data_IF_798427827890
#
_entry.id   IF_798427827890
#
_cell.length_a   1.000
_cell.length_b   1.000
_cell.length_c   1.000
_cell.angle_alpha   90.00
_cell.angle_beta   90.00
_cell.angle_gamma   90.00
#
_symmetry.space_group_name_H-M   'P 1'
#
loop_
_entity.id
_entity.type
_entity.pdbx_description
1 polymer ?
#
# COMPACT_ATOMS: atom_id res chain seq x y z
N UNK A 1 -67.67 -12.32 5.12
CA UNK A 1 -66.31 -12.21 6.67
C UNK A 1 -64.95 -11.87 5.19
N UNK A 2 -64.97 -10.39 5.39
CA UNK A 2 -63.88 -10.28 4.04
C UNK A 2 -62.04 -10.67 5.03
N UNK A 3 -61.31 -11.01 4.25
CA UNK A 3 -59.74 -11.46 5.14
C UNK A 3 -59.02 -10.07 4.86
N UNK A 4 -59.00 -9.55 5.74
CA UNK A 4 -57.85 -8.65 5.55
C UNK A 4 -56.60 -9.08 5.18
N UNK A 5 -55.77 -8.97 3.80
CA UNK A 5 -54.90 -9.43 3.85
C UNK A 5 -54.28 -8.06 4.54
N UNK A 6 -52.84 -8.28 5.75
CA UNK A 6 -52.14 -7.58 6.06
C UNK A 6 -51.06 -7.65 4.92
N UNK A 7 -51.23 -6.59 3.80
CA UNK A 7 -49.79 -6.78 3.11
C UNK A 7 -49.07 -5.51 4.09
N UNK A 8 -48.37 -6.56 4.48
CA UNK A 8 -46.84 -5.80 5.07
C UNK A 8 -46.17 -4.69 4.03
N UNK A 9 -47.10 -3.46 4.36
CA UNK A 9 -46.56 -2.18 3.61
C UNK A 9 -44.77 -1.98 4.29
N UNK A 10 -43.87 -2.11 3.86
CA UNK A 10 -42.61 -1.60 4.55
C UNK A 10 -42.55 -0.17 3.44
N UNK A 11 -42.49 0.83 4.62
CA UNK A 11 -42.49 1.85 3.80
C UNK A 11 -40.99 2.12 3.51
N UNK A 12 -41.38 2.65 1.78
CA UNK A 12 -40.16 2.59 1.08
C UNK A 12 -39.05 4.05 1.33
N UNK A 13 -37.67 3.53 1.35
CA UNK A 13 -37.12 5.12 1.86
C UNK A 13 -36.97 6.16 0.79
N UNK A 14 -36.95 5.89 -0.42
CA UNK A 14 -36.77 6.35 -1.62
C UNK A 14 -37.84 5.86 -2.85
N UNK A 15 -38.28 6.96 -3.51
CA UNK A 15 -39.07 6.73 -4.95
C UNK A 15 -37.65 7.04 -5.97
N UNK A 16 -37.89 6.88 -7.39
CA UNK A 16 -37.34 7.34 -8.44
C UNK A 16 -38.39 8.82 -8.58
N UNK A 17 -37.60 9.37 -9.62
CA UNK A 17 -38.02 10.78 -9.91
C UNK A 17 -38.22 11.08 -11.13
N UNK A 18 -39.74 10.73 -11.36
CA UNK A 18 -40.01 10.57 -13.06
C UNK A 18 -39.54 11.54 -14.01
N UNK A 19 -38.54 10.99 -15.11
CA UNK A 19 -37.68 11.67 -16.01
C UNK A 19 -36.67 12.52 -16.06
N UNK A 20 -36.30 12.14 -14.45
CA UNK A 20 -34.84 12.32 -13.86
C UNK A 20 -33.99 11.05 -14.10
N UNK A 21 -33.68 10.99 -14.99
CA UNK A 21 -32.78 9.86 -15.82
C UNK A 21 -31.23 9.92 -16.93
N UNK A 22 -30.40 9.22 -16.39
CA UNK A 22 -29.24 9.79 -17.40
C UNK A 22 -28.59 8.28 -17.72
N UNK A 23 -28.45 8.42 -19.13
CA UNK A 23 -27.67 7.35 -19.61
C UNK A 23 -26.48 7.11 -20.00
N UNK A 24 -25.60 6.28 -19.08
CA UNK A 24 -24.12 6.56 -18.78
C UNK A 24 -23.76 5.25 -19.12
N UNK A 25 -24.52 4.31 -20.02
CA UNK A 25 -23.87 3.02 -21.00
C UNK A 25 -24.98 2.91 -21.86
N UNK A 26 -24.49 2.18 -23.31
CA UNK A 26 -25.47 1.78 -24.34
C UNK A 26 -26.63 0.48 -23.37
N UNK A 27 -27.43 1.23 -23.23
CA UNK A 27 -28.43 0.12 -22.87
C UNK A 27 -28.97 0.44 -20.83
N UNK A 28 -27.83 1.35 -20.51
CA UNK A 28 -28.19 1.59 -18.71
C UNK A 28 -28.28 2.95 -18.73
N UNK A 29 -29.30 2.91 -17.73
CA UNK A 29 -30.01 4.59 -17.05
C UNK A 29 -29.94 4.32 -15.78
N UNK A 30 -29.68 4.95 -15.12
CA UNK A 30 -29.38 5.47 -13.80
C UNK A 30 -30.59 7.12 -13.51
N UNK A 31 -31.51 6.45 -12.54
CA UNK A 31 -32.65 7.08 -11.80
C UNK A 31 -32.46 7.89 -10.95
N UNK A 32 -32.56 9.47 -10.94
CA UNK A 32 -32.68 10.10 -9.66
C UNK A 32 -33.63 9.70 -8.56
N UNK A 33 -33.19 9.76 -7.13
CA UNK A 33 -33.78 9.42 -6.12
C UNK A 33 -34.09 10.55 -5.40
N UNK A 34 -35.73 9.95 -5.11
CA UNK A 34 -36.20 11.22 -3.68
C UNK A 34 -36.22 10.60 -2.47
N UNK A 35 -36.23 11.14 -1.45
CA UNK A 35 -36.27 10.51 -0.33
C UNK A 35 -37.69 11.04 0.30
N UNK A 36 -38.89 9.59 0.65
CA UNK A 36 -39.55 9.44 1.13
C UNK A 36 -40.44 9.84 2.55
N UNK A 37 -39.03 9.33 3.53
CA UNK A 37 -38.70 9.34 4.49
C UNK A 37 -37.63 10.11 5.07
N UNK A 38 -37.64 10.51 6.18
CA UNK A 38 -36.33 11.35 7.00
C UNK A 38 -34.91 10.20 7.28
N UNK A 39 -34.19 10.39 6.93
CA UNK A 39 -32.92 10.16 7.33
C UNK A 39 -31.74 11.00 8.42
N UNK A 40 -32.40 10.98 9.56
CA UNK A 40 -31.70 12.13 10.60
C UNK A 40 -30.17 12.20 10.78
N UNK A 41 -29.56 11.43 10.52
CA UNK A 41 -28.31 10.84 10.71
C UNK A 41 -27.50 11.49 9.28
N UNK A 42 -28.59 11.70 8.77
CA UNK A 42 -27.74 12.75 6.98
C UNK A 42 -28.45 14.01 7.18
N UNK A 43 -28.85 14.49 7.50
CA UNK A 43 -29.97 15.79 7.62
C UNK A 43 -30.89 15.56 6.75
N UNK A 44 -30.98 14.60 6.17
CA UNK A 44 -32.35 14.73 5.29
C UNK A 44 -33.45 14.44 5.39
N UNK A 45 -34.60 14.83 4.81
CA UNK A 45 -36.02 14.99 5.00
C UNK A 45 -36.51 14.71 3.81
N UNK A 46 -37.94 14.17 3.49
CA UNK A 46 -39.10 13.86 2.84
C UNK A 46 -39.06 14.74 1.36
N UNK A 47 -38.78 14.48 0.16
CA UNK A 47 -38.73 15.61 -0.26
C UNK A 47 -37.33 16.09 -1.17
N UNK A 48 -36.31 15.73 -0.22
CA UNK A 48 -35.16 15.76 -0.98
C UNK A 48 -34.37 14.34 -1.83
N UNK A 49 -33.62 15.35 -2.89
CA UNK A 49 -33.02 14.48 -3.95
C UNK A 49 -31.72 14.02 -3.48
N UNK A 50 -31.81 12.37 -3.57
CA UNK A 50 -30.06 12.25 -3.81
C UNK A 50 -29.36 12.20 -5.23
N UNK A 51 -28.53 10.79 -4.77
CA UNK A 51 -28.15 10.66 -6.52
C UNK A 51 -28.70 10.13 -7.25
N UNK A 52 -28.08 8.88 -8.66
CA UNK A 52 -28.57 8.35 -9.52
C UNK A 52 -28.42 6.90 -8.76
N UNK A 53 -29.60 5.97 -9.25
CA UNK A 53 -29.48 4.88 -8.83
C UNK A 53 -30.17 3.68 -10.45
N UNK A 54 -29.81 2.70 -10.40
CA UNK A 54 -30.28 2.19 -11.64
C UNK A 54 -31.99 1.21 -11.43
N UNK A 55 -31.91 0.61 -10.28
CA UNK A 55 -32.91 0.33 -9.81
C UNK A 55 -32.29 0.42 -8.10
N UNK A 56 -33.91 -0.57 -7.78
CA UNK A 56 -34.14 -0.78 -6.18
C UNK A 56 -33.15 -1.82 -5.70
N UNK A 57 -32.90 -2.32 -6.06
CA UNK A 57 -31.42 -3.79 -5.88
C UNK A 57 -29.82 -2.86 -5.36
N UNK A 58 -29.93 -1.85 -5.84
CA UNK A 58 -28.46 -0.69 -6.00
C UNK A 58 -28.97 -0.20 -4.41
N UNK A 59 -29.71 0.23 -3.94
CA UNK A 59 -30.05 1.36 -2.68
C UNK A 59 -30.87 -0.19 -2.08
N UNK A 60 -30.08 -0.07 -0.43
CA UNK A 60 -31.23 -0.79 0.70
C UNK A 60 -32.49 0.52 0.56
N UNK A 61 -33.74 -0.59 0.44
CA UNK A 61 -34.98 0.03 0.29
C UNK A 61 -35.56 0.48 1.83
N UNK A 62 -35.31 -0.48 3.19
CA UNK A 62 -35.95 -0.75 4.36
C UNK A 62 -34.74 -0.50 5.35
N UNK A 63 -33.98 -0.94 5.27
CA UNK A 63 -32.54 -1.28 6.57
C UNK A 63 -31.76 -0.39 6.48
N UNK A 64 -31.30 0.35 7.66
CA UNK A 64 -30.23 1.57 7.52
C UNK A 64 -30.11 2.82 6.65
N UNK A 65 -29.52 3.89 7.29
CA UNK A 65 -29.46 5.23 6.69
C UNK A 65 -28.77 4.96 4.89
N UNK A 66 -28.46 4.27 4.87
CA UNK A 66 -27.42 3.92 3.35
C UNK A 66 -28.23 5.13 2.69
N UNK A 67 -27.36 6.03 1.68
CA UNK A 67 -27.72 7.08 0.61
C UNK A 67 -27.07 7.38 0.21
N UNK A 68 -27.41 7.69 -1.27
CA UNK A 68 -26.80 8.47 -2.63
C UNK A 68 -27.36 9.71 -2.57
N UNK A 69 -26.18 10.61 -2.84
CA UNK A 69 -26.50 12.14 -2.90
C UNK A 69 -25.57 12.86 -4.14
N UNK A 70 -26.10 13.88 -4.25
CA UNK A 70 -25.24 14.65 -5.31
C UNK A 70 -25.16 14.20 -6.59
N UNK A 71 -24.02 13.75 -7.49
CA UNK A 71 -24.28 13.74 -9.04
C UNK A 71 -23.74 11.97 -8.73
N UNK A 72 -23.53 11.16 -7.72
CA UNK A 72 -22.90 9.77 -7.46
C UNK A 72 -24.34 8.71 -8.44
N UNK A 73 -23.48 8.13 -8.52
CA UNK A 73 -24.42 6.94 -9.59
C UNK A 73 -23.89 5.73 -8.92
N UNK A 74 -25.07 5.02 -8.67
CA UNK A 74 -25.06 3.43 -8.69
C UNK A 74 -25.76 2.37 -9.36
N UNK A 75 -24.69 1.59 -10.20
CA UNK A 75 -25.40 0.80 -10.94
C UNK A 75 -24.77 -0.79 -11.60
N UNK A 76 -25.23 -1.54 -11.99
CA UNK A 76 -24.98 -2.66 -12.68
C UNK A 76 -25.83 -3.88 -11.29
N UNK A 77 -25.16 -4.67 -10.82
CA UNK A 77 -25.22 -5.69 -9.61
C UNK A 77 -24.55 -4.94 -8.24
N UNK A 78 -24.37 -3.99 -8.02
CA UNK A 78 -23.49 -2.95 -7.27
C UNK A 78 -24.62 -2.65 -5.93
N UNK A 79 -24.36 -2.68 -4.81
CA UNK A 79 -24.89 -2.72 -3.68
C UNK A 79 -24.69 -2.19 -2.57
N UNK A 80 -25.31 -1.11 -2.31
CA UNK A 80 -24.97 -0.24 -1.18
C UNK A 80 -26.35 -0.37 0.15
N UNK A 81 -25.55 -0.44 1.55
CA UNK A 81 -26.64 -0.72 2.29
C UNK A 81 -26.03 -0.08 3.68
N UNK A 82 -26.52 -0.90 4.92
CA UNK A 82 -26.08 -0.02 6.10
C UNK A 82 -26.41 1.45 6.38
N UNK A 83 -25.36 1.94 6.85
CA UNK A 83 -25.33 3.05 6.82
C UNK A 83 -24.53 4.03 5.92
N UNK A 84 -24.23 3.10 4.97
CA UNK A 84 -22.73 3.57 3.47
C UNK A 84 -23.68 5.16 2.78
N UNK A 85 -22.64 5.79 2.98
CA UNK A 85 -22.86 7.21 1.67
C UNK A 85 -21.88 7.30 0.63
N UNK A 86 -22.80 7.26 -0.47
CA UNK A 86 -22.11 7.65 -1.81
C UNK A 86 -22.56 9.17 -2.20
N UNK A 87 -21.69 10.06 -2.33
CA UNK A 87 -21.86 11.72 -2.66
C UNK A 87 -20.94 11.67 -3.40
N UNK A 88 -20.99 13.00 -4.02
CA UNK A 88 -19.90 14.24 -5.11
C UNK A 88 -20.52 13.62 -6.27
N UNK A 89 -19.33 12.89 -7.25
CA UNK A 89 -19.17 12.67 -8.41
C UNK A 89 -19.35 10.79 -8.27
N UNK A 90 -19.04 10.10 -6.54
CA UNK A 90 -18.91 8.89 -7.15
C UNK A 90 -19.40 7.85 -7.49
N UNK A 91 -18.62 6.80 -8.31
CA UNK A 91 -19.33 6.13 -9.06
C UNK A 91 -18.92 4.38 -8.44
N UNK A 92 -20.20 3.77 -8.23
CA UNK A 92 -20.08 2.61 -8.10
C UNK A 92 -20.87 1.21 -8.64
N UNK A 93 -19.98 0.66 -9.27
CA UNK A 93 -20.55 -0.52 -10.25
C UNK A 93 -20.05 -1.52 -10.45
N UNK A 94 -20.66 -3.07 -11.49
CA UNK A 94 -20.14 -4.05 -11.25
C UNK A 94 -21.44 -4.33 -10.56
N UNK A 95 -20.37 -5.65 -9.64
CA UNK A 95 -20.66 -6.26 -8.59
C UNK A 95 -20.14 -6.06 -7.51
N UNK A 96 -19.87 -4.45 -6.94
CA UNK A 96 -19.54 -3.72 -5.69
C UNK A 96 -19.91 -3.60 -4.85
N UNK A 97 -19.85 -3.74 -3.40
CA UNK A 97 -20.81 -3.49 -2.35
C UNK A 97 -20.15 -3.08 -1.62
N UNK A 98 -20.63 -1.62 -1.22
CA UNK A 98 -20.34 -0.74 -0.06
C UNK A 98 -21.72 -0.34 1.26
N UNK A 99 -20.91 -1.01 2.44
CA UNK A 99 -21.86 -1.18 3.28
C UNK A 99 -21.34 -1.22 5.21
N UNK A 100 -22.01 -1.17 5.73
CA UNK A 100 -21.37 -0.39 7.30
C UNK A 100 -21.13 0.78 7.39
N UNK A 101 -20.83 1.61 7.76
CA UNK A 101 -20.45 3.06 8.00
C UNK A 101 -19.63 3.91 6.74
N UNK A 102 -19.16 2.71 6.02
CA UNK A 102 -18.41 3.43 4.52
C UNK A 102 -18.70 4.81 3.91
N UNK A 103 -17.76 5.44 3.57
CA UNK A 103 -18.04 6.60 2.58
C UNK A 103 -17.20 6.51 1.69
N UNK A 104 -17.89 6.89 0.20
CA UNK A 104 -17.77 6.56 -1.13
C UNK A 104 -17.47 8.22 -1.72
N UNK A 105 -16.82 9.03 -1.92
CA UNK A 105 -16.93 10.20 -2.22
C UNK A 105 -16.28 11.03 -3.50
N UNK A 106 -16.20 12.32 -4.11
CA UNK A 106 -15.56 13.13 -5.06
C UNK A 106 -15.53 12.42 -5.88
N UNK A 107 -14.88 12.18 -6.83
CA UNK A 107 -14.82 11.46 -8.16
C UNK A 107 -14.31 9.83 -8.22
N UNK A 108 -14.44 9.36 -7.07
CA UNK A 108 -13.69 7.84 -6.71
C UNK A 108 -14.98 6.87 -7.30
N UNK A 109 -14.36 6.10 -7.42
CA UNK A 109 -14.71 4.42 -8.33
C UNK A 109 -14.36 3.34 -7.70
N UNK A 110 -15.67 2.89 -7.39
CA UNK A 110 -15.75 1.44 -6.61
C UNK A 110 -16.25 0.62 -7.72
N UNK A 111 -15.46 -0.28 -8.53
CA UNK A 111 -16.22 -1.42 -9.62
C UNK A 111 -15.83 -2.70 -9.52
N UNK A 112 -16.24 -3.43 -10.27
CA UNK A 112 -16.26 -5.04 -10.20
C UNK A 112 -16.88 -5.62 -8.81
N UNK A 113 -15.92 -6.53 -8.29
CA UNK A 113 -16.39 -7.14 -7.17
C UNK A 113 -16.00 -6.78 -5.89
N UNK A 114 -15.35 -5.35 -5.73
CA UNK A 114 -14.78 -4.45 -4.54
C UNK A 114 -15.85 -4.25 -3.66
N UNK A 115 -15.20 -5.04 -2.20
CA UNK A 115 -15.83 -4.31 -1.18
C UNK A 115 -15.76 -3.39 -0.54
N UNK A 116 -15.97 -2.14 0.04
CA UNK A 116 -15.70 -1.27 0.78
C UNK A 116 -16.88 -1.27 2.18
N UNK A 117 -16.37 -1.46 3.18
CA UNK A 117 -17.04 -1.90 4.54
C UNK A 117 -16.63 -1.50 5.74
N UNK A 118 -17.31 -1.20 6.91
CA UNK A 118 -16.91 -0.79 8.17
C UNK A 118 -16.92 0.75 8.23
N UNK A 119 -15.83 1.56 8.62
CA UNK A 119 -15.74 2.88 8.75
C UNK A 119 -14.58 3.30 7.28
N UNK A 120 -14.59 2.48 6.44
CA UNK A 120 -13.75 2.59 5.43
C UNK A 120 -14.11 3.77 4.68
N UNK A 121 -13.27 4.83 4.27
CA UNK A 121 -13.32 5.98 3.04
C UNK A 121 -12.81 6.08 1.64
N UNK A 122 -13.44 5.93 0.61
CA UNK A 122 -12.66 6.00 -0.86
C UNK A 122 -13.27 7.40 -1.16
N UNK A 123 -11.85 8.58 -1.51
CA UNK A 123 -12.44 9.55 -1.80
C UNK A 123 -11.77 10.25 -3.29
N UNK A 124 -11.98 11.69 -3.27
CA UNK A 124 -10.50 12.19 -4.35
C UNK A 124 -11.13 11.67 -5.55
N UNK A 125 -9.98 10.75 -7.01
CA UNK A 125 -10.22 10.88 -7.91
C UNK A 125 -9.46 8.55 -7.51
N UNK A 126 -9.93 8.22 -6.53
CA UNK A 126 -9.23 7.08 -6.04
C UNK A 126 -10.10 6.34 -6.77
N UNK A 127 -9.66 4.48 -7.05
CA UNK A 127 -9.85 3.83 -7.38
C UNK A 127 -10.12 2.83 -6.71
N UNK A 128 -10.63 1.50 -6.44
CA UNK A 128 -11.11 -0.09 -6.04
C UNK A 128 -11.76 -0.38 -7.13
N UNK A 129 -10.87 -1.74 -7.70
CA UNK A 129 -11.74 -2.40 -8.55
C UNK A 129 -11.46 -4.11 -8.46
N UNK A 130 -11.71 -4.80 -9.06
CA UNK A 130 -11.55 -6.09 -8.72
C UNK A 130 -12.31 -7.38 -7.87
N UNK A 131 -11.65 -7.81 -6.84
CA UNK A 131 -11.86 -8.81 -5.96
C UNK A 131 -11.65 -7.23 -4.52
N UNK A 132 -11.27 -6.16 -4.70
CA UNK A 132 -10.34 -5.58 -3.97
C UNK A 132 -11.43 -5.54 -2.31
N UNK A 133 -10.54 -5.45 -1.19
CA UNK A 133 -11.33 -5.07 -0.14
C UNK A 133 -10.36 -3.79 0.54
N UNK A 134 -11.63 -3.04 1.07
CA UNK A 134 -11.34 -1.89 1.71
C UNK A 134 -12.18 -1.92 3.05
N UNK A 135 -11.68 -1.92 4.06
CA UNK A 135 -12.22 -2.10 5.28
C UNK A 135 -11.89 -1.70 6.84
N UNK A 136 -12.93 -1.79 7.80
CA UNK A 136 -11.94 -0.88 9.01
C UNK A 136 -12.29 0.75 8.65
N UNK A 137 -11.17 1.23 9.79
CA UNK A 137 -11.04 2.42 9.04
C UNK A 137 -9.99 2.98 8.01
N UNK A 138 -9.71 2.08 7.13
CA UNK A 138 -9.00 2.49 5.72
C UNK A 138 -9.76 3.70 4.95
N UNK A 139 -8.57 4.27 4.72
CA UNK A 139 -8.60 5.37 3.82
C UNK A 139 -7.84 5.47 2.57
N UNK A 140 -8.87 5.54 1.57
CA UNK A 140 -8.19 5.58 -0.06
C UNK A 140 -8.33 6.79 -0.58
N UNK A 141 -7.21 7.48 -1.11
CA UNK A 141 -7.56 8.79 -1.38
C UNK A 141 -6.67 9.44 -2.83
N UNK A 142 -6.98 10.27 -3.22
CA UNK A 142 -6.02 11.23 -4.36
C UNK A 142 -6.19 10.11 -5.75
N UNK A 143 -4.68 9.89 -6.38
CA UNK A 143 -4.87 9.01 -7.46
C UNK A 143 -4.85 7.79 -7.15
N UNK A 144 -5.04 7.20 -6.05
CA UNK A 144 -4.74 5.82 -5.57
C UNK A 144 -5.48 5.12 -6.23
N UNK A 145 -5.05 3.76 -6.54
CA UNK A 145 -5.56 2.44 -7.12
C UNK A 145 -5.41 0.84 -6.41
N UNK A 146 -6.34 0.40 -6.09
CA UNK A 146 -6.42 -0.71 -4.91
C UNK A 146 -7.40 -1.72 -6.27
N UNK A 147 -6.74 -2.85 -6.82
CA UNK A 147 -6.75 -3.83 -7.49
C UNK A 147 -6.55 -5.57 -6.91
N UNK A 148 -7.40 -6.35 -8.23
CA UNK A 148 -7.03 -7.16 -7.88
C UNK A 148 -7.52 -8.17 -6.68
N UNK A 149 -7.29 -9.00 -5.79
CA UNK A 149 -7.69 -9.45 -4.57
C UNK A 149 -6.91 -8.60 -3.60
N UNK A 150 -6.19 -7.42 -3.72
CA UNK A 150 -5.74 -6.60 -2.16
C UNK A 150 -6.73 -6.44 -1.19
N UNK A 151 -5.85 -6.07 0.41
CA UNK A 151 -6.67 -6.00 0.80
C UNK A 151 -5.92 -4.63 1.85
N UNK A 152 -6.85 -3.95 1.77
CA UNK A 152 -6.64 -2.46 2.69
C UNK A 152 -7.34 -2.29 4.16
N UNK A 153 -6.65 -2.76 5.33
CA UNK A 153 -7.59 -2.66 6.32
C UNK A 153 -6.93 -1.73 7.39
N UNK A 154 -8.12 -2.15 8.79
CA UNK A 154 -7.26 -1.32 10.08
C UNK A 154 -7.44 0.27 9.82
N UNK A 155 -6.74 1.20 10.36
CA UNK A 155 -6.44 2.63 9.90
C UNK A 155 -5.24 2.83 8.75
N UNK A 156 -5.37 2.00 7.85
CA UNK A 156 -3.84 2.05 6.63
C UNK A 156 -4.75 2.90 5.74
N UNK A 157 -3.77 3.65 5.43
CA UNK A 157 -3.59 4.94 4.25
C UNK A 157 -2.93 4.66 2.74
N UNK A 158 -3.74 4.73 1.83
CA UNK A 158 -3.52 5.25 0.76
C UNK A 158 -3.72 5.80 -0.26
N UNK A 159 -2.47 6.49 -0.83
CA UNK A 159 -2.84 8.07 -1.11
C UNK A 159 -2.03 8.58 -2.44
N UNK A 160 -1.91 9.39 -3.02
CA UNK A 160 -1.43 9.74 -4.50
C UNK A 160 -1.50 9.42 -5.47
N UNK A 161 -0.83 8.96 -5.83
CA UNK A 161 -0.52 7.71 -7.26
C UNK A 161 -0.58 6.35 -6.37
N UNK A 162 -0.51 6.09 -5.32
CA UNK A 162 0.28 4.60 -4.64
C UNK A 162 -1.15 3.07 -6.05
N UNK A 163 -0.31 2.34 -6.02
CA UNK A 163 -1.17 1.27 -6.20
C UNK A 163 -1.03 -0.31 -5.74
N UNK A 164 -1.64 -0.52 -5.05
CA UNK A 164 -1.80 -1.96 -4.24
C UNK A 164 -2.61 -2.68 -5.00
N UNK A 165 -2.27 -3.89 -5.45
CA UNK A 165 -2.62 -4.85 -6.47
C UNK A 165 -1.78 -6.18 -6.12
N UNK A 166 -2.80 -7.43 -6.70
CA UNK A 166 -2.51 -8.87 -6.81
C UNK A 166 -3.25 -9.16 -5.15
N UNK A 167 -2.57 -9.90 -4.40
CA UNK A 167 -2.74 -10.46 -3.12
C UNK A 167 -2.44 -9.51 -2.25
N UNK A 168 -1.95 -8.72 -2.59
CA UNK A 168 -1.53 -7.64 -1.48
C UNK A 168 -1.94 -7.10 -0.10
N UNK A 169 -1.26 -6.88 1.30
CA UNK A 169 -2.13 -6.84 2.00
C UNK A 169 -1.71 -5.35 3.02
N UNK A 170 -2.34 -4.25 3.34
CA UNK A 170 -2.04 -3.19 3.53
C UNK A 170 -2.97 -2.97 4.88
N UNK A 171 -1.91 -2.91 6.52
CA UNK A 171 -3.05 -3.23 7.64
C UNK A 171 -2.25 -2.37 8.61
N UNK A 172 -3.11 -2.49 9.60
CA UNK A 172 -2.35 -1.63 10.95
C UNK A 172 -2.68 -0.18 10.74
N UNK A 173 -2.08 0.49 10.97
CA UNK A 173 -1.75 1.77 10.73
C UNK A 173 -0.71 2.14 9.40
N UNK A 174 -0.15 0.95 8.72
CA UNK A 174 0.41 1.41 7.48
C UNK A 174 -0.18 2.50 6.48
N UNK A 175 1.16 3.03 5.82
CA UNK A 175 0.48 4.20 4.91
C UNK A 175 1.66 4.07 3.54
N UNK A 176 0.92 4.26 2.57
CA UNK A 176 1.32 4.05 0.72
C UNK A 176 0.91 5.18 0.51
N UNK A 177 2.24 5.96 0.21
CA UNK A 177 1.57 7.21 -0.45
C UNK A 177 2.22 7.53 -1.85
N UNK A 178 2.96 8.59 -2.66
CA UNK A 178 3.32 9.15 -4.36
C UNK A 178 2.97 7.82 -4.98
N UNK A 179 3.81 7.44 -5.72
CA UNK A 179 4.05 6.54 -6.88
C UNK A 179 4.53 5.31 -6.60
N UNK A 180 4.33 4.49 -5.00
CA UNK A 180 4.67 4.04 -4.38
C UNK A 180 3.47 2.93 -4.89
N UNK A 181 4.10 1.61 -5.32
CA UNK A 181 3.76 0.29 -5.52
C UNK A 181 3.78 -1.08 -4.54
N UNK A 182 2.75 -1.59 -4.36
CA UNK A 182 2.60 -2.72 -3.62
C UNK A 182 1.70 -3.86 -4.37
N UNK A 183 2.40 -5.25 -4.31
CA UNK A 183 1.92 -6.00 -5.39
C UNK A 183 2.33 -7.52 -4.98
N UNK A 184 2.13 -8.06 -5.43
CA UNK A 184 2.07 -9.43 -5.55
C UNK A 184 1.25 -10.70 -4.02
N UNK A 185 2.24 -11.02 -3.12
CA UNK A 185 1.38 -11.74 -2.22
C UNK A 185 2.11 -10.47 -1.16
N UNK A 186 3.03 -9.25 -1.12
CA UNK A 186 3.44 -8.23 -0.05
C UNK A 186 2.38 -7.58 1.03
N UNK A 187 3.20 -7.63 1.95
CA UNK A 187 2.72 -7.26 3.20
C UNK A 187 2.95 -6.38 3.70
N UNK A 188 2.54 -4.85 4.18
CA UNK A 188 2.61 -3.84 5.34
C UNK A 188 1.64 -3.61 5.85
N UNK A 189 2.29 -3.91 6.85
CA UNK A 189 1.61 -3.28 8.30
C UNK A 189 2.14 -2.84 9.82
N UNK A 190 1.55 -2.39 10.62
CA UNK A 190 1.99 -1.77 11.98
C UNK A 190 2.15 -0.46 11.59
N UNK A 191 2.92 0.52 12.33
CA UNK A 191 3.22 1.72 11.51
C UNK A 191 4.16 2.00 10.01
N UNK A 192 4.36 1.18 9.54
CA UNK A 192 5.20 1.00 8.24
C UNK A 192 4.68 1.81 7.29
N UNK A 193 6.16 2.63 6.25
CA UNK A 193 5.57 3.85 5.52
C UNK A 193 6.34 3.50 4.21
N UNK A 194 5.98 3.08 3.15
CA UNK A 194 6.13 2.76 1.73
C UNK A 194 5.45 4.13 1.15
N UNK A 195 6.75 5.10 0.65
CA UNK A 195 6.42 6.31 -0.10
C UNK A 195 7.48 6.50 -1.27
N UNK A 196 7.28 7.85 -2.30
CA UNK A 196 7.94 8.00 -3.49
C UNK A 196 7.63 6.92 -4.39
N UNK A 197 9.16 6.05 -5.02
CA UNK A 197 8.65 5.50 -6.24
C UNK A 197 8.71 4.13 -5.76
N UNK A 198 8.80 3.97 -4.20
CA UNK A 198 8.98 2.63 -3.90
C UNK A 198 8.22 1.73 -4.42
N UNK A 199 8.79 0.29 -4.41
CA UNK A 199 8.16 -1.26 -5.00
C UNK A 199 8.74 -2.11 -4.20
N UNK A 200 7.24 -2.87 -3.60
CA UNK A 200 7.14 -3.74 -2.59
C UNK A 200 6.69 -5.10 -3.41
N UNK A 201 6.98 -6.11 -3.47
CA UNK A 201 6.79 -7.33 -4.58
C UNK A 201 6.91 -8.32 -4.04
N UNK A 202 6.34 -9.40 -4.57
CA UNK A 202 6.59 -10.94 -4.26
C UNK A 202 5.64 -10.97 -3.07
N UNK A 203 6.33 -11.78 -1.91
CA UNK A 203 6.25 -12.60 -1.06
C UNK A 203 6.63 -11.44 0.10
N UNK A 204 7.15 -9.79 -0.46
CA UNK A 204 8.13 -9.07 0.56
C UNK A 204 7.13 -8.54 1.87
N UNK A 205 7.82 -8.69 3.28
CA UNK A 205 7.11 -7.81 4.38
C UNK A 205 7.50 -6.63 4.91
N UNK A 206 6.73 -5.51 5.03
CA UNK A 206 7.57 -4.56 5.61
C UNK A 206 6.49 -4.31 6.83
N UNK A 207 7.30 -3.69 8.55
CA UNK A 207 6.05 -3.55 9.20
C UNK A 207 7.27 -3.21 10.72
N UNK A 208 6.04 -3.01 11.00
CA UNK A 208 6.61 -2.13 13.05
C UNK A 208 7.19 -0.61 12.27
N UNK A 209 7.77 -0.05 12.26
CA UNK A 209 7.63 1.40 12.40
C UNK A 209 8.64 1.66 11.24
N UNK A 210 8.98 0.42 9.75
CA UNK A 210 9.67 0.47 9.09
C UNK A 210 9.35 1.59 7.84
N UNK A 211 10.49 2.63 7.29
CA UNK A 211 10.28 3.33 5.69
C UNK A 211 11.43 2.52 4.75
N UNK A 212 10.48 2.35 3.78
CA UNK A 212 10.51 2.39 1.99
C UNK A 212 10.25 3.35 1.24
N UNK A 213 11.25 4.10 0.91
CA UNK A 213 11.44 5.24 0.23
C UNK A 213 12.23 5.54 -0.82
N UNK A 214 12.23 6.46 -2.01
CA UNK A 214 12.82 6.72 -2.92
C UNK A 214 12.35 5.31 -4.34
N UNK A 215 13.60 5.46 -4.81
CA UNK A 215 13.33 4.10 -6.20
C UNK A 215 13.82 2.91 -5.17
N UNK A 216 13.29 2.62 -3.98
CA UNK A 216 14.01 1.62 -3.14
C UNK A 216 12.68 0.24 -3.97
N UNK A 217 13.49 -0.71 -4.05
CA UNK A 217 13.04 -2.18 -4.12
C UNK A 217 13.16 -3.28 -3.38
N UNK A 218 11.67 -3.81 -2.46
CA UNK A 218 11.90 -4.56 -1.68
C UNK A 218 11.08 -6.01 -2.27
N UNK A 219 11.50 -7.15 -2.71
CA UNK A 219 11.48 -7.93 -2.96
C UNK A 219 11.27 -9.60 -2.93
N UNK A 220 10.88 -10.70 -3.10
CA UNK A 220 10.80 -11.98 -2.79
C UNK A 220 10.53 -12.10 -1.38
N UNK A 221 11.25 -12.78 -0.31
CA UNK A 221 10.99 -13.34 0.76
C UNK A 221 11.38 -12.47 1.77
N UNK A 222 12.03 -10.83 1.54
CA UNK A 222 12.69 -10.00 2.23
C UNK A 222 11.87 -9.52 3.38
N UNK A 223 12.53 -8.92 4.46
CA UNK A 223 11.42 -8.75 5.77
C UNK A 223 12.22 -7.85 6.19
N UNK A 224 11.39 -6.04 6.18
CA UNK A 224 12.07 -5.02 6.60
C UNK A 224 11.05 -4.98 8.03
N UNK A 225 11.73 -4.86 9.09
CA UNK A 225 10.87 -4.24 10.38
C UNK A 225 11.76 -3.32 11.54
N UNK A 226 11.21 -2.65 12.40
CA UNK A 226 11.31 -2.35 13.38
C UNK A 226 11.89 -0.95 12.66
N UNK A 227 12.59 -0.08 13.51
CA UNK A 227 13.05 1.28 13.11
C UNK A 227 13.67 1.35 11.84
N UNK A 228 13.72 -0.05 10.98
CA UNK A 228 14.40 0.06 9.88
C UNK A 228 14.03 1.10 8.70
N UNK A 229 15.50 1.65 8.08
CA UNK A 229 15.27 2.38 6.54
C UNK A 229 15.78 2.33 5.21
N UNK A 230 14.86 1.90 4.31
CA UNK A 230 15.65 1.43 3.06
C UNK A 230 15.03 2.46 2.20
N UNK A 231 16.13 3.50 1.09
CA UNK A 231 16.17 4.62 0.41
C UNK A 231 16.92 4.59 -0.86
N UNK A 232 16.47 5.66 -1.25
CA UNK A 232 17.61 5.73 -3.00
C UNK A 232 17.38 4.72 -3.87
N UNK A 233 18.04 3.93 -4.36
CA UNK A 233 18.55 2.78 -4.70
C UNK A 233 18.41 1.47 -4.34
N UNK A 234 18.30 1.27 -3.30
CA UNK A 234 18.84 0.04 -2.53
C UNK A 234 17.70 -1.10 -2.78
N UNK A 235 18.12 -2.09 -2.98
CA UNK A 235 17.59 -3.13 -3.52
C UNK A 235 17.33 -4.45 -2.55
N UNK A 236 16.47 -5.29 -1.57
CA UNK A 236 16.54 -5.84 -0.83
C UNK A 236 15.76 -7.09 -1.39
N UNK A 237 16.32 -7.88 -1.49
CA UNK A 237 15.59 -9.39 -2.21
C UNK A 237 16.02 -10.67 -1.21
N UNK A 238 15.25 -11.85 -1.78
CA UNK A 238 15.73 -12.83 -0.98
C UNK A 238 15.19 -13.02 0.03
N UNK A 239 15.95 -14.04 1.32
CA UNK A 239 15.85 -13.72 2.62
C UNK A 239 16.60 -12.85 3.36
N UNK A 240 16.53 -11.39 2.82
CA UNK A 240 17.09 -10.04 3.62
C UNK A 240 16.18 -10.49 4.56
N UNK A 241 16.64 -9.95 5.64
CA UNK A 241 16.52 -9.36 7.36
C UNK A 241 17.01 -8.19 6.92
N UNK A 242 16.29 -6.83 7.43
CA UNK A 242 16.96 -5.45 7.75
C UNK A 242 15.95 -5.16 8.87
N UNK A 243 16.70 -5.20 10.40
CA UNK A 243 16.19 -4.76 11.29
C UNK A 243 16.69 -3.28 11.97
N UNK A 244 15.76 -2.68 12.71
CA UNK A 244 16.75 -1.79 13.93
C UNK A 244 16.95 -1.00 13.69
N UNK A 245 18.58 -0.03 14.22
CA UNK A 245 18.86 1.29 13.16
C UNK A 245 19.75 1.08 11.86
N UNK A 246 19.16 0.03 10.82
CA UNK A 246 19.92 -0.01 9.86
C UNK A 246 19.21 0.75 8.58
N UNK A 247 20.51 1.61 8.34
CA UNK A 247 20.36 2.18 6.62
C UNK A 247 20.94 1.81 5.37
N UNK A 248 20.45 1.48 5.16
CA UNK A 248 20.35 0.90 3.31
C UNK A 248 20.20 2.23 2.64
N UNK A 249 21.55 3.37 1.85
CA UNK A 249 21.32 4.05 0.93
C UNK A 249 21.76 4.09 0.02
N UNK A 250 21.72 4.94 -1.16
CA UNK A 250 22.31 4.87 -2.31
C UNK A 250 22.12 3.76 -3.50
N UNK A 251 23.27 3.35 -3.94
CA UNK A 251 23.42 2.41 -5.02
C UNK A 251 23.96 0.86 -4.22
N UNK A 252 23.88 0.61 -3.05
CA UNK A 252 23.70 -0.78 -2.54
C UNK A 252 23.09 -1.40 -2.65
N UNK A 253 23.86 -3.05 -2.90
CA UNK A 253 23.37 -4.12 -3.47
C UNK A 253 23.78 -5.26 -2.67
N UNK A 254 22.54 -5.58 -1.54
CA UNK A 254 22.75 -6.37 -0.78
C UNK A 254 22.07 -7.66 -0.62
N UNK A 255 22.20 -8.51 -1.60
CA UNK A 255 21.27 -9.79 -2.14
C UNK A 255 21.65 -11.29 -0.92
N UNK A 256 23.10 -10.87 -0.21
CA UNK A 256 23.14 -11.97 0.78
C UNK A 256 24.53 -11.25 1.64
N UNK A 257 24.12 -12.02 3.24
CA UNK A 257 24.79 -11.36 4.08
C UNK A 257 26.24 -11.16 3.87
N UNK A 258 26.99 -12.00 3.04
CA UNK A 258 28.70 -11.50 2.88
C UNK A 258 28.26 -10.58 2.60
N UNK A 259 27.45 -9.90 1.48
CA UNK A 259 27.96 -8.28 0.49
C UNK A 259 28.22 -7.02 1.47
N UNK A 260 27.69 -7.34 3.05
CA UNK A 260 28.24 -6.25 3.99
C UNK A 260 28.68 -6.32 5.18
N UNK A 261 30.00 -5.20 5.37
CA UNK A 261 30.47 -5.70 6.39
C UNK A 261 30.60 -4.77 7.97
N UNK A 262 30.46 -5.12 8.73
CA UNK A 262 29.91 -3.29 9.61
C UNK A 262 30.84 -3.80 10.79
N UNK A 263 31.72 -3.11 11.47
CA UNK A 263 32.56 -2.90 13.19
C UNK A 263 31.81 -1.83 13.97
N UNK A 264 31.49 -1.95 15.09
CA UNK A 264 31.32 -1.10 16.31
C UNK A 264 32.46 -0.92 17.10
N UNK A 265 32.27 0.34 18.05
CA UNK A 265 33.18 0.66 18.74
C UNK A 265 34.59 0.71 17.90
N UNK A 266 34.62 1.53 16.71
CA UNK A 266 35.80 1.98 15.94
C UNK A 266 36.09 3.21 15.84
N UNK A 267 37.21 3.92 15.94
CA UNK A 267 37.86 5.23 15.45
C UNK A 267 37.60 5.90 16.85
N UNK A 268 37.53 7.45 17.09
CA UNK A 268 37.99 8.36 17.69
C UNK A 268 36.72 8.32 18.62
N UNK A 269 35.15 8.25 18.10
CA UNK A 269 34.05 8.43 18.80
C UNK A 269 33.23 7.06 18.99
N UNK A 270 33.93 5.78 19.07
CA UNK A 270 33.53 4.46 19.00
C UNK A 270 32.33 4.06 17.93
N UNK A 271 32.22 5.08 17.19
CA UNK A 271 31.67 4.72 16.10
C UNK A 271 31.19 3.68 15.08
N UNK A 272 30.52 3.40 14.23
CA UNK A 272 30.17 1.77 13.45
C UNK A 272 30.98 2.08 11.98
N UNK A 273 31.74 1.93 11.49
CA UNK A 273 32.22 1.47 9.95
C UNK A 273 31.08 0.52 9.26
N UNK A 274 30.61 0.85 8.40
CA UNK A 274 29.99 -0.07 7.53
C UNK A 274 30.78 0.24 5.96
N UNK A 275 31.01 -1.44 5.75
CA UNK A 275 31.06 -1.55 4.08
C UNK A 275 30.59 -2.39 3.37
N UNK A 276 30.37 -2.07 2.11
CA UNK A 276 28.87 -2.80 1.10
C UNK A 276 29.43 -2.82 0.00
N UNK A 277 29.11 -3.64 -0.68
CA UNK A 277 29.07 -3.57 -2.64
C UNK A 277 28.17 -2.49 -3.18
N UNK A 278 28.53 -1.98 -4.20
CA UNK A 278 27.54 -1.36 -4.72
C UNK A 278 27.10 -2.14 -6.13
N UNK A 279 25.70 -1.20 -6.95
CA UNK A 279 25.67 -2.10 -8.08
C UNK A 279 26.63 -2.47 -9.26
N UNK A 280 28.09 -1.86 -9.03
CA UNK A 280 28.72 -1.74 -10.55
C UNK A 280 29.79 -2.15 -9.58
N UNK A 281 30.35 -3.21 -8.74
CA UNK A 281 30.66 -3.82 -8.01
C UNK A 281 31.82 -3.23 -7.20
N UNK A 282 31.84 -1.88 -7.07
CA UNK A 282 32.60 -1.30 -5.95
C UNK A 282 32.27 -0.93 -4.59
N UNK A 283 33.34 -1.14 -3.86
CA UNK A 283 33.34 -1.12 -2.27
C UNK A 283 32.77 0.38 -1.99
N UNK A 284 31.70 0.42 -0.88
CA UNK A 284 31.52 1.94 -0.45
C UNK A 284 31.14 1.90 0.76
N UNK A 285 32.38 2.78 1.68
CA UNK A 285 32.09 2.84 2.81
C UNK A 285 31.32 4.34 3.77
N UNK A 286 30.83 4.08 4.52
CA UNK A 286 30.15 4.64 5.59
C UNK A 286 30.29 4.67 7.02
N UNK A 287 30.55 5.93 7.36
CA UNK A 287 30.88 6.32 8.93
C UNK A 287 30.98 7.96 9.37
N UNK A 288 29.82 8.14 10.46
CA UNK A 288 29.59 8.95 10.52
C UNK A 288 29.02 9.69 9.84
N UNK A 289 29.48 11.04 8.85
CA UNK A 289 28.69 11.66 8.27
C UNK A 289 29.17 11.47 6.81
N UNK A 290 30.82 10.36 6.85
CA UNK A 290 31.35 10.34 5.19
C UNK A 290 30.23 9.19 4.60
N UNK A 291 29.84 9.15 3.37
CA UNK A 291 29.70 8.43 2.19
C UNK A 291 30.53 8.10 1.27
N UNK A 292 31.66 7.47 0.59
CA UNK A 292 31.93 7.20 -0.55
C UNK A 292 32.64 6.11 -0.48
N UNK A 293 33.35 5.73 -1.62
CA UNK A 293 34.72 4.71 -2.23
C UNK A 293 35.26 4.44 -0.77
N UNK A 294 36.29 3.44 -0.91
CA UNK A 294 36.96 2.96 0.17
C UNK A 294 38.42 3.76 0.21
N UNK A 295 38.89 3.94 -1.45
CA UNK A 295 39.88 5.18 -1.25
C UNK A 295 39.64 6.81 -0.98
N UNK A 296 38.10 7.14 -1.21
CA UNK A 296 38.05 8.58 -0.39
C UNK A 296 38.14 8.12 0.75
N UNK A 297 37.61 7.06 1.55
CA UNK A 297 37.47 7.27 2.73
C UNK A 297 39.16 7.27 3.60
N UNK A 298 39.62 6.03 2.95
CA UNK A 298 40.91 6.10 3.55
C UNK A 298 41.48 7.31 3.35
N UNK A 299 41.47 8.13 2.36
CA UNK A 299 42.59 9.49 1.72
C UNK A 299 41.71 10.54 3.09
N UNK A 300 40.54 10.66 2.51
CA UNK A 300 39.99 11.73 4.05
C UNK A 300 40.36 11.28 5.41
N UNK A 301 40.52 9.90 5.83
CA UNK A 301 40.78 9.30 7.43
C UNK A 301 42.34 9.83 7.45
N UNK A 302 42.94 9.57 6.45
CA UNK A 302 44.53 9.89 6.75
C UNK A 302 45.14 11.51 6.69
N UNK A 303 44.29 12.16 6.75
CA UNK A 303 44.20 13.24 7.03
C UNK A 303 43.63 13.92 8.72
N UNK A 304 42.51 13.61 8.82
CA UNK A 304 42.12 13.90 10.09
C UNK A 304 42.67 12.73 11.23
N UNK A 305 43.29 11.73 11.02
CA UNK A 305 43.28 10.60 12.27
C UNK A 305 44.95 10.35 12.47
N UNK A 306 45.29 9.81 13.57
CA UNK A 306 46.39 9.39 13.42
C UNK A 306 46.92 7.75 12.95
N UNK A 307 47.90 7.72 13.31
CA UNK A 307 48.48 6.27 12.30
C UNK A 307 47.70 5.20 12.73
N UNK A 308 47.26 5.38 14.32
CA UNK A 308 46.62 4.53 15.16
C UNK A 308 45.41 3.33 14.33
N UNK A 309 44.33 4.83 14.72
CA UNK A 309 43.19 4.70 14.02
C UNK A 309 43.28 4.79 12.11
N UNK A 310 44.17 5.18 11.90
CA UNK A 310 44.11 4.85 10.05
C UNK A 310 44.28 3.24 9.66
N UNK A 311 45.08 2.55 10.92
CA UNK A 311 45.70 1.47 10.61
C UNK A 311 44.59 0.49 10.67
N UNK A 312 43.62 1.06 11.85
CA UNK A 312 42.33 -0.01 12.22
C UNK A 312 41.37 0.34 10.96
N UNK A 313 41.12 1.28 10.59
CA UNK A 313 40.34 1.47 9.34
C UNK A 313 40.51 0.09 8.35
N UNK A 314 42.04 0.73 7.90
CA UNK A 314 42.74 -0.52 6.59
C UNK A 314 42.28 -2.29 7.36
N UNK A 315 42.64 -2.24 8.18
CA UNK A 315 42.34 -3.21 8.64
C UNK A 315 41.03 -3.95 8.18
N UNK A 316 40.31 -2.96 8.88
CA UNK A 316 38.63 -3.33 9.02
C UNK A 316 38.19 -3.60 7.67
N UNK A 317 38.81 -2.36 6.93
CA UNK A 317 37.95 -2.62 5.36
C UNK A 317 38.71 -3.46 4.31
N UNK A 318 40.03 -4.28 4.58
CA UNK A 318 40.46 -5.05 3.96
C UNK A 318 40.16 -6.75 4.33
N UNK A 319 39.33 -7.05 5.74
CA UNK A 319 38.23 -7.55 6.33
C UNK A 319 37.69 -7.70 5.08
N UNK A 320 36.58 -6.27 5.17
CA UNK A 320 35.31 -6.33 4.77
C UNK A 320 35.37 -6.85 3.20
N UNK A 321 36.76 -6.21 2.51
CA UNK A 321 36.98 -6.16 1.03
C UNK A 321 36.94 -7.79 0.91
N UNK A 322 37.91 -8.41 1.76
CA UNK A 322 37.97 -10.06 1.47
C UNK A 322 37.18 -10.91 1.68
N UNK A 323 35.93 -10.71 2.75
CA UNK A 323 34.80 -11.07 2.70
C UNK A 323 33.59 -10.79 2.13
N UNK A 324 33.54 -9.72 1.58
CA UNK A 324 32.33 -9.76 0.07
C UNK A 324 32.85 -9.94 -1.02
N UNK A 325 34.12 -10.03 -1.38
CA UNK A 325 34.65 -10.41 -2.81
C UNK A 325 34.46 -12.13 -2.85
N UNK A 326 34.60 -12.96 -1.36
CA UNK A 326 34.90 -14.14 -1.62
C UNK A 326 33.08 -14.49 -1.88
N UNK A 327 31.83 -13.47 -1.07
CA UNK A 327 30.63 -13.88 -1.42
C UNK A 327 30.15 -13.53 -2.81
N UNK A 328 30.35 -12.77 -3.55
CA UNK A 328 30.17 -12.06 -5.10
C UNK A 328 30.89 -13.24 -5.73
N UNK A 329 31.96 -14.12 -5.70
CA UNK A 329 32.11 -15.12 -5.83
C UNK A 329 31.51 -16.08 -5.95
N UNK A 330 30.71 -16.51 -4.71
CA UNK A 330 29.92 -17.38 -4.78
C UNK A 330 28.73 -17.34 -5.30
N UNK A 331 28.31 -16.27 -5.59
CA UNK A 331 26.91 -15.93 -6.28
C UNK A 331 27.19 -16.24 -7.31
N UNK A 332 28.24 -16.29 -8.45
CA UNK A 332 28.18 -16.02 -9.65
C UNK A 332 28.44 -17.31 -10.40
N UNK A 333 28.46 -18.47 -10.05
CA UNK A 333 28.42 -19.73 -9.93
C UNK A 333 26.96 -20.49 -10.57
N UNK A 334 27.13 -20.60 -12.24
CA UNK A 334 25.29 -21.01 -12.02
C UNK A 334 25.14 -22.29 -11.47
N UNK A 335 23.85 -22.56 -10.97
CA UNK A 335 23.17 -23.30 -10.12
C UNK A 335 22.28 -24.35 -11.66
N UNK A 336 23.88 -25.62 -12.09
CA UNK A 336 23.76 -26.50 -12.79
C UNK A 336 24.73 -27.85 -12.26
N UNK A 337 24.50 -28.65 -11.28
CA UNK A 337 24.60 -29.75 -11.20
C UNK A 337 24.44 -30.30 -10.12
N UNK A 338 23.34 -30.70 -9.47
CA UNK A 338 22.89 -31.35 -8.74
C UNK A 338 21.90 -32.44 -9.35
N UNK A 339 21.35 -32.53 -10.70
CA UNK A 339 20.36 -34.10 -11.16
C UNK A 339 21.30 -34.84 -11.46
N UNK A 340 22.13 -35.49 -10.98
CA UNK A 340 22.76 -36.30 -11.52
C UNK A 340 23.58 -37.17 -10.41
N UNK A 341 23.21 -37.48 -9.46
CA UNK A 341 23.56 -38.53 -8.23
C UNK A 341 22.84 -38.97 -7.51
N UNK A 342 21.00 -39.87 -7.97
CA UNK A 342 21.16 -41.02 -6.89
C UNK A 342 20.49 -42.16 -8.03
N UNK A 343 21.24 -43.20 -8.00
CA UNK A 343 20.66 -44.44 -8.21
C UNK A 343 20.13 -45.18 -6.66
#
# INVERSE_FOLDING_TARGET
MRRYFCENNMSKKYEFVPGDEITIAPGRTVKRIRALVAIATLGIVPGDLGGYVESEANLAQVSGNAWVSGDAQVSGDAWVSGNAQVYGDAWVSGNAQVYGDARVSGNAQVSGNAWVSGNAQVYGDARVSGNAQVSGNAQVYGDARVSGNAWVSGNAWVSGNAQVSGNAQVSGNAQVSGNAQVSGNAQVYGDARVSGNAQVYGNAWVSGNAWVSGNAWVSGDAQVSGDARVSGNAQVSGNAQVSGNAWVSGDAQVSGRGLIFWASIVGTENGTLTVYNAKDDTLLVTRGCFSGTVDEFLAKSAKVHDDRIKREYQLLIEVAASRIEAALAETAKPEDADTAKSR
#
